data_IF_279443925387
#
_entry.id   IF_279443925387
#
_cell.length_a   1.000
_cell.length_b   1.000
_cell.length_c   1.000
_cell.angle_alpha   90.00
_cell.angle_beta   90.00
_cell.angle_gamma   90.00
#
_symmetry.space_group_name_H-M   'P 1'
#
loop_
_entity.id
_entity.type
_entity.pdbx_description
1 polymer ?
#
# COMPACT_ATOMS: atom_id res chain seq x y z
N UNK A 1 22.11 13.90 2.87
CA UNK A 1 20.67 14.43 2.43
C UNK A 1 20.91 14.60 0.74
N UNK A 2 22.07 14.98 0.44
CA UNK A 2 22.19 15.03 -1.96
C UNK A 2 22.22 13.55 -2.53
N UNK A 3 22.38 12.57 -1.48
CA UNK A 3 22.68 11.14 -2.25
C UNK A 3 21.47 10.23 -2.43
N UNK A 4 20.71 10.66 -0.98
CA UNK A 4 19.29 9.78 -0.50
C UNK A 4 18.25 10.71 -1.54
N UNK A 5 18.07 11.74 -2.10
CA UNK A 5 17.06 12.49 -2.91
C UNK A 5 17.72 11.73 -4.50
N UNK A 6 18.88 11.49 -4.89
CA UNK A 6 19.29 10.44 -6.04
C UNK A 6 18.59 9.29 -5.91
N UNK A 7 18.61 8.88 -5.04
CA UNK A 7 18.14 7.10 -5.19
C UNK A 7 16.33 7.05 -5.37
N UNK A 8 15.73 8.25 -5.04
CA UNK A 8 14.37 7.92 -5.46
C UNK A 8 13.90 9.08 -6.74
N UNK A 9 15.00 9.37 -7.11
CA UNK A 9 15.29 10.22 -8.74
C UNK A 9 15.53 8.84 -9.78
N UNK A 10 16.50 7.92 -8.84
CA UNK A 10 17.06 6.82 -9.95
C UNK A 10 15.85 5.43 -10.20
N UNK A 11 14.67 5.86 -9.38
CA UNK A 11 13.81 4.78 -9.52
C UNK A 11 12.54 5.12 -10.25
N UNK A 12 12.54 6.71 -10.55
CA UNK A 12 11.78 6.94 -11.36
C UNK A 12 12.48 6.81 -12.45
N UNK A 13 13.39 6.32 -13.22
CA UNK A 13 14.19 6.85 -14.17
C UNK A 13 14.74 5.18 -15.35
N UNK A 14 13.66 4.34 -14.96
CA UNK A 14 14.04 3.04 -15.24
C UNK A 14 13.42 3.16 -16.64
N UNK A 15 14.31 3.50 -17.52
CA UNK A 15 13.75 3.04 -19.18
C UNK A 15 13.05 2.48 -19.52
N UNK A 16 11.74 2.53 -20.28
CA UNK A 16 10.49 1.47 -20.40
C UNK A 16 11.87 1.34 -21.82
N UNK A 17 12.28 0.76 -22.22
CA UNK A 17 12.86 0.18 -23.56
C UNK A 17 11.72 -0.25 -24.49
N UNK A 18 11.35 0.64 -25.22
CA UNK A 18 10.14 0.33 -26.56
C UNK A 18 11.23 -0.43 -27.47
N UNK A 19 10.61 -1.97 -27.08
CA UNK A 19 11.52 -3.23 -28.45
C UNK A 19 10.38 -3.70 -28.76
N UNK A 20 9.68 -3.06 -30.06
CA UNK A 20 9.19 -4.12 -30.91
C UNK A 20 8.36 -4.98 -30.66
N UNK A 21 6.70 -5.16 -30.78
CA UNK A 21 5.93 -5.98 -31.40
C UNK A 21 4.97 -5.47 -31.39
N UNK A 22 4.05 -5.62 -32.66
CA UNK A 22 2.94 -4.93 -32.77
C UNK A 22 1.33 -5.54 -32.19
N UNK A 23 1.51 -5.23 -30.62
CA UNK A 23 0.31 -5.74 -30.26
C UNK A 23 -0.23 -4.41 -29.41
N UNK A 24 -1.69 -3.81 -29.61
CA UNK A 24 -2.16 -3.13 -28.67
C UNK A 24 -1.98 -3.13 -27.19
N UNK A 25 -0.99 -3.08 -26.18
CA UNK A 25 -1.06 -3.87 -24.85
C UNK A 25 -2.62 -2.57 -24.07
N UNK A 26 -3.08 -3.58 -23.59
CA UNK A 26 -4.24 -3.07 -22.69
C UNK A 26 -3.66 -3.50 -21.20
N UNK A 27 -4.00 -2.12 -20.65
CA UNK A 27 -3.13 -1.70 -19.29
C UNK A 27 -4.65 -1.28 -18.80
N UNK A 28 -5.04 -1.98 -17.31
CA UNK A 28 -5.78 -2.21 -16.48
C UNK A 28 -5.64 -0.87 -15.78
N UNK A 29 -6.54 0.29 -15.60
CA UNK A 29 -6.24 1.09 -14.50
C UNK A 29 -7.51 0.62 -13.86
N UNK A 30 -6.99 1.08 -12.01
CA UNK A 30 -8.06 0.82 -11.62
C UNK A 30 -7.69 2.39 -10.49
N UNK A 31 -8.98 2.96 -10.00
CA UNK A 31 -9.12 3.95 -8.88
C UNK A 31 -9.95 3.71 -7.74
N UNK A 32 -9.59 3.77 -6.86
CA UNK A 32 -10.48 3.32 -5.85
C UNK A 32 -10.62 4.65 -4.76
N UNK A 33 -11.48 5.22 -4.22
CA UNK A 33 -11.73 5.77 -2.56
C UNK A 33 -12.28 4.72 -1.62
N UNK A 34 -11.63 5.06 -0.24
CA UNK A 34 -11.78 4.19 0.69
C UNK A 34 -12.31 5.42 1.65
N UNK A 35 -13.19 4.99 2.42
CA UNK A 35 -13.62 6.01 3.77
C UNK A 35 -14.31 4.40 4.55
N UNK A 36 -13.86 4.70 5.78
CA UNK A 36 -13.92 3.66 7.03
C UNK A 36 -13.40 4.29 8.19
N UNK A 37 -12.94 3.56 9.00
CA UNK A 37 -12.24 3.34 10.57
C UNK A 37 -10.57 3.13 10.48
N UNK A 38 -10.20 4.13 10.90
CA UNK A 38 -8.44 4.13 11.43
C UNK A 38 -8.33 3.92 12.93
N UNK A 39 -7.47 3.25 13.29
CA UNK A 39 -6.47 2.82 14.84
C UNK A 39 -5.36 2.84 14.73
N UNK A 40 -4.67 3.72 15.59
CA UNK A 40 -3.35 4.24 15.70
C UNK A 40 -3.12 4.11 17.02
N UNK A 41 -1.96 3.16 17.27
CA UNK A 41 -0.99 3.22 18.51
C UNK A 41 0.84 4.03 18.11
N UNK A 42 1.31 4.53 18.78
CA UNK A 42 2.45 5.18 18.36
C UNK A 42 3.33 5.32 19.36
N UNK A 43 4.16 4.12 20.05
CA UNK A 43 4.56 4.50 21.92
C UNK A 43 5.73 5.80 21.66
N UNK A 44 6.12 6.15 20.91
CA UNK A 44 6.61 7.19 20.39
C UNK A 44 5.79 9.25 20.59
N UNK A 45 4.81 8.61 20.32
CA UNK A 45 3.69 10.02 20.39
C UNK A 45 3.25 9.62 21.89
N UNK A 46 2.38 8.42 22.19
CA UNK A 46 1.55 8.44 22.78
C UNK A 46 1.44 7.49 23.64
N UNK A 47 1.21 6.64 24.76
CA UNK A 47 0.37 5.38 25.10
C UNK A 47 -0.60 4.99 24.86
N UNK A 48 -0.84 5.91 24.21
CA UNK A 48 -3.09 5.80 23.84
C UNK A 48 -3.40 5.51 22.38
N UNK A 49 -4.46 4.70 22.55
CA UNK A 49 -4.55 4.39 21.48
C UNK A 49 -5.47 6.01 20.72
N UNK A 50 -5.55 6.03 19.41
CA UNK A 50 -5.88 6.33 18.70
C UNK A 50 -7.08 6.27 17.48
N UNK A 51 -8.16 6.94 17.56
CA UNK A 51 -9.43 6.60 16.98
C UNK A 51 -10.12 6.95 15.83
N UNK A 52 -10.72 6.78 14.73
CA UNK A 52 -10.93 7.91 14.08
C UNK A 52 -11.65 7.55 12.81
N UNK A 53 -11.91 8.45 11.90
CA UNK A 53 -12.33 8.66 10.53
C UNK A 53 -11.04 8.61 9.17
N UNK A 54 -11.30 7.70 8.61
CA UNK A 54 -9.56 7.38 7.94
C UNK A 54 -10.35 7.58 6.50
N UNK A 55 -9.42 8.15 4.88
CA UNK A 55 -9.65 7.67 3.97
C UNK A 55 -8.09 7.36 3.14
N UNK A 56 -8.68 7.13 1.83
CA UNK A 56 -7.88 6.49 1.25
C UNK A 56 -8.27 6.85 -0.35
N UNK A 57 -7.36 6.97 -1.30
CA UNK A 57 -7.34 7.18 -2.60
C UNK A 57 -5.99 6.09 -3.28
N UNK A 58 -6.53 5.50 -3.97
CA UNK A 58 -5.33 4.34 -5.10
C UNK A 58 -5.77 4.16 -6.30
N UNK A 59 -4.91 4.23 -6.83
CA UNK A 59 -4.52 4.03 -8.06
C UNK A 59 -3.51 2.86 -8.19
N UNK A 60 -4.30 1.73 -9.24
CA UNK A 60 -3.52 0.66 -9.63
C UNK A 60 -3.47 0.38 -11.16
N UNK A 61 -2.37 -0.12 -11.99
CA UNK A 61 -2.28 -0.34 -13.14
C UNK A 61 -2.08 -1.93 -13.45
N UNK A 62 -2.39 -2.74 -13.86
CA UNK A 62 -2.35 -4.57 -14.35
C UNK A 62 -1.73 -4.31 -15.82
N UNK A 63 -0.76 -5.04 -16.18
CA UNK A 63 -0.54 -5.01 -17.85
C UNK A 63 0.16 -6.67 -17.34
N UNK A 64 0.30 -7.43 -18.88
CA UNK A 64 1.18 -8.14 -19.07
C UNK A 64 2.68 -8.02 -19.65
N UNK A 65 2.78 -8.94 -18.61
CA UNK A 65 4.75 -8.49 -18.75
C UNK A 65 5.14 -8.91 -19.60
N UNK A 66 6.08 -8.50 -21.17
CA UNK A 66 6.47 -8.74 -22.02
C UNK A 66 7.78 -10.55 -21.99
N UNK A 67 7.50 -10.86 -20.89
CA UNK A 67 8.08 -12.21 -20.60
C UNK A 67 7.13 -13.17 -19.99
N UNK A 68 7.45 -14.38 -19.67
CA UNK A 68 6.38 -15.18 -19.03
C UNK A 68 5.68 -15.51 -20.04
N UNK A 69 5.56 -15.65 -21.71
CA UNK A 69 5.46 -16.29 -22.40
C UNK A 69 3.12 -15.92 -21.93
N UNK A 70 2.69 -14.48 -21.91
CA UNK A 70 1.38 -14.14 -21.34
C UNK A 70 0.98 -14.65 -19.96
N UNK A 71 1.85 -14.78 -19.07
CA UNK A 71 1.56 -16.25 -17.67
C UNK A 71 2.08 -14.95 -16.80
N UNK A 72 3.03 -13.84 -17.14
CA UNK A 72 3.05 -13.09 -15.75
C UNK A 72 2.76 -12.01 -16.18
N UNK A 73 1.68 -11.19 -14.93
CA UNK A 73 1.74 -9.73 -15.10
C UNK A 73 1.75 -8.76 -14.02
N UNK A 74 2.39 -7.52 -14.62
CA UNK A 74 3.17 -6.78 -13.83
C UNK A 74 1.55 -5.76 -13.07
N UNK A 75 2.15 -5.29 -11.96
CA UNK A 75 0.87 -4.90 -11.14
C UNK A 75 1.88 -3.37 -10.26
N UNK A 76 1.53 -2.53 -10.93
CA UNK A 76 1.98 -1.25 -9.90
C UNK A 76 0.53 -0.58 -8.99
N UNK A 77 1.14 -0.20 -8.47
CA UNK A 77 -0.16 0.65 -7.06
C UNK A 77 0.36 1.77 -6.55
N UNK A 78 0.29 2.81 -6.36
CA UNK A 78 -0.22 3.99 -5.23
C UNK A 78 -1.46 3.97 -4.62
N UNK A 79 -0.90 4.27 -3.09
CA UNK A 79 -1.98 4.23 -2.63
C UNK A 79 -1.81 5.23 -1.33
N UNK A 80 -2.32 6.31 -1.02
CA UNK A 80 -2.53 7.70 -0.20
C UNK A 80 -3.41 7.35 1.21
N UNK A 81 -3.02 7.57 2.55
CA UNK A 81 -4.18 7.81 3.21
C UNK A 81 -3.99 8.71 3.81
N UNK A 82 -5.09 9.57 4.71
CA UNK A 82 -5.07 10.45 5.73
C UNK A 82 -6.30 9.97 6.68
N UNK A 83 -5.95 10.45 7.99
CA UNK A 83 -7.12 10.22 9.27
C UNK A 83 -7.37 11.04 10.04
N UNK A 84 -8.28 11.51 10.50
CA UNK A 84 -8.40 12.12 11.38
C UNK A 84 -9.07 11.69 13.02
N UNK A 85 -7.87 11.27 14.10
CA UNK A 85 -8.29 10.69 15.08
C UNK A 85 -8.82 11.11 16.39
N UNK A 86 -8.96 10.85 17.22
CA UNK A 86 -9.44 10.67 18.76
C UNK A 86 -8.56 9.81 19.85
N UNK A 87 -8.25 10.07 20.82
CA UNK A 87 -7.42 9.43 21.65
C UNK A 87 -8.45 9.07 22.62
N UNK A 88 -8.56 7.77 23.48
CA UNK A 88 -9.58 6.78 24.17
C UNK A 88 -9.85 7.44 25.22
N UNK A 89 -9.08 8.35 25.50
CA UNK A 89 -9.60 9.33 27.18
C UNK A 89 -10.83 10.44 26.26
N UNK A 90 -10.62 10.90 24.96
CA UNK A 90 -11.59 11.69 24.53
C UNK A 90 -10.94 13.00 24.28
N UNK A 91 -9.50 13.06 25.41
CA UNK A 91 -8.46 14.18 24.68
C UNK A 91 -7.37 13.80 23.67
N UNK A 92 -7.03 14.78 23.01
CA UNK A 92 -6.17 14.88 22.38
C UNK A 92 -6.38 14.31 21.10
N UNK A 93 -5.75 14.30 19.34
CA UNK A 93 -5.99 14.34 18.92
C UNK A 93 -4.98 14.07 17.61
N UNK A 94 -5.07 13.35 16.41
CA UNK A 94 -3.85 12.63 15.36
C UNK A 94 -4.47 13.16 14.47
N UNK A 95 -3.44 13.44 13.84
CA UNK A 95 -3.73 13.62 12.09
C UNK A 95 -2.58 12.86 11.76
N UNK A 96 -3.43 11.63 10.56
CA UNK A 96 -2.57 10.69 10.41
C UNK A 96 -2.60 10.43 8.57
N UNK A 97 -1.18 10.50 8.15
CA UNK A 97 -1.17 10.73 6.83
C UNK A 97 0.22 9.59 6.24
N UNK A 98 -0.18 8.49 5.02
CA UNK A 98 0.61 7.73 4.51
C UNK A 98 0.24 7.61 3.31
N UNK A 99 1.97 7.36 2.36
CA UNK A 99 1.99 7.20 0.77
C UNK A 99 2.84 6.04 0.80
N UNK A 100 2.25 5.06 -0.16
CA UNK A 100 2.63 3.87 -0.50
C UNK A 100 2.75 3.77 -2.34
N UNK A 101 3.74 3.12 -2.60
CA UNK A 101 4.00 2.97 -3.92
C UNK A 101 5.10 1.33 -3.75
N UNK A 102 4.23 0.33 -4.64
CA UNK A 102 4.90 -0.83 -5.13
C UNK A 102 4.64 -1.33 -6.79
N UNK A 103 5.85 -1.93 -7.18
CA UNK A 103 5.82 -2.29 -8.31
C UNK A 103 5.61 -4.25 -7.88
N UNK A 104 4.99 -5.13 -8.73
CA UNK A 104 5.38 -6.49 -8.55
C UNK A 104 4.94 -7.64 -9.73
N UNK A 105 5.52 -8.30 -9.75
CA UNK A 105 5.42 -9.47 -11.01
C UNK A 105 4.39 -10.79 -10.45
N UNK A 106 3.17 -10.66 -11.44
CA UNK A 106 2.34 -11.99 -10.75
C UNK A 106 2.30 -12.68 -11.43
N UNK A 107 2.66 -14.22 -11.22
CA UNK A 107 2.41 -15.57 -11.88
C UNK A 107 0.60 -15.67 -12.38
N UNK A 108 0.41 -15.98 -13.01
CA UNK A 108 -0.87 -16.26 -13.35
C UNK A 108 -1.37 -17.74 -13.71
N UNK A 109 -2.36 -17.92 -13.02
CA UNK A 109 -2.77 -19.37 -13.26
C UNK A 109 -4.22 -19.84 -13.64
N UNK A 110 -5.24 -19.72 -14.61
CA UNK A 110 -6.10 -19.95 -15.00
C UNK A 110 -7.00 -21.61 -14.79
N UNK A 111 -7.87 -21.20 -14.24
CA UNK A 111 -9.25 -22.56 -13.83
C UNK A 111 -10.42 -22.15 -14.45
N UNK A 112 -11.07 -23.72 -14.35
CA UNK A 112 -12.62 -23.72 -14.48
C UNK A 112 -13.04 -23.06 -15.88
N UNK A 113 -12.48 -23.32 -16.56
CA UNK A 113 -12.78 -22.77 -18.10
C UNK A 113 -12.39 -21.44 -18.36
N UNK A 114 -11.25 -20.57 -17.43
CA UNK A 114 -10.45 -19.24 -17.26
C UNK A 114 -11.53 -18.68 -16.65
N UNK A 115 -13.20 -18.89 -15.93
CA UNK A 115 -13.84 -18.04 -15.22
C UNK A 115 -13.11 -17.87 -13.76
N UNK A 116 -11.64 -18.52 -13.74
CA UNK A 116 -11.12 -18.03 -12.14
C UNK A 116 -9.66 -18.25 -12.73
N UNK A 117 -9.02 -17.11 -12.01
CA UNK A 117 -7.58 -16.92 -12.22
C UNK A 117 -7.51 -16.83 -10.50
N UNK A 118 -6.27 -17.34 -10.06
CA UNK A 118 -4.77 -17.08 -9.67
C UNK A 118 -3.77 -17.16 -9.82
N UNK A 119 -3.00 -15.61 -8.98
CA UNK A 119 -1.88 -15.21 -9.48
C UNK A 119 -0.95 -14.67 -7.80
N UNK A 120 0.11 -15.12 -7.97
CA UNK A 120 0.94 -14.97 -6.87
C UNK A 120 2.60 -14.51 -7.33
N UNK A 121 2.94 -13.31 -6.06
CA UNK A 121 4.69 -13.44 -6.85
C UNK A 121 4.76 -12.64 -5.82
N UNK A 122 6.19 -11.72 -5.90
CA UNK A 122 6.91 -10.70 -4.94
C UNK A 122 6.08 -9.47 -5.57
N UNK A 123 6.09 -8.61 -4.44
CA UNK A 123 5.91 -7.00 -4.72
C UNK A 123 6.91 -6.26 -3.61
N UNK A 124 7.25 -5.47 -4.48
CA UNK A 124 8.44 -4.89 -3.85
C UNK A 124 7.88 -3.51 -3.56
N UNK A 125 7.47 -2.69 -1.84
CA UNK A 125 6.81 -1.72 -1.69
C UNK A 125 7.60 -0.76 -0.98
N UNK A 126 7.63 0.20 -1.23
CA UNK A 126 8.08 1.67 -0.78
C UNK A 126 7.04 2.61 -0.01
N UNK A 127 7.42 2.98 1.07
CA UNK A 127 6.34 4.13 1.69
C UNK A 127 7.07 5.39 2.62
N UNK A 128 6.05 6.03 3.27
CA UNK A 128 6.49 7.53 3.86
C UNK A 128 4.90 7.75 4.66
N UNK A 129 5.40 8.16 5.96
CA UNK A 129 4.10 8.48 6.68
C UNK A 129 4.36 9.71 7.46
N UNK A 130 3.64 10.32 8.26
CA UNK A 130 3.43 10.81 9.15
C UNK A 130 2.24 10.85 10.21
N UNK A 131 2.72 11.30 11.58
CA UNK A 131 1.66 11.30 12.39
C UNK A 131 2.04 12.65 13.41
N UNK A 132 0.70 13.43 13.70
CA UNK A 132 0.84 14.35 14.08
C UNK A 132 0.02 14.05 15.28
N UNK A 133 0.60 14.71 16.97
CA UNK A 133 0.03 14.81 17.99
C UNK A 133 -0.29 15.49 18.86
N UNK A 134 -1.51 16.85 19.02
CA UNK A 134 -1.80 17.81 19.28
C UNK A 134 -1.63 17.53 21.25
N UNK A 135 -1.22 16.42 21.81
CA UNK A 135 -0.98 16.74 23.06
C UNK A 135 0.67 16.19 23.45
N UNK A 136 1.05 15.90 22.54
CA UNK A 136 2.98 15.87 22.96
C UNK A 136 3.54 17.28 22.42
N UNK A 137 4.03 17.79 23.39
CA UNK A 137 4.23 18.95 23.38
C UNK A 137 5.99 18.90 22.84
N UNK A 138 6.48 17.92 23.14
CA UNK A 138 8.44 17.55 22.96
C UNK A 138 8.36 17.05 21.89
N UNK A 139 7.80 15.83 21.32
CA UNK A 139 7.84 15.45 19.91
C UNK A 139 6.69 15.18 19.60
N UNK A 140 5.79 16.17 19.03
CA UNK A 140 4.19 15.83 18.74
C UNK A 140 4.56 15.12 17.06
N UNK A 141 5.52 15.00 16.48
CA UNK A 141 5.05 14.48 15.10
C UNK A 141 6.25 12.95 15.10
N UNK A 142 5.86 12.04 14.75
CA UNK A 142 6.47 10.49 14.26
C UNK A 142 6.73 10.54 12.55
N UNK A 143 8.07 10.69 12.14
CA UNK A 143 8.02 10.21 10.94
C UNK A 143 8.27 8.70 10.41
N UNK A 144 7.48 8.44 9.37
CA UNK A 144 7.81 6.57 9.03
C UNK A 144 8.51 7.01 7.79
N UNK A 145 9.39 6.35 7.47
CA UNK A 145 9.65 5.47 5.78
C UNK A 145 10.49 4.07 5.93
N UNK A 146 9.95 2.98 5.06
CA UNK A 146 10.51 1.92 4.77
C UNK A 146 10.22 1.49 3.46
N UNK A 147 11.01 0.43 3.58
CA UNK A 147 11.01 -0.27 1.74
C UNK A 147 11.04 -1.89 2.01
N UNK A 148 10.00 -2.55 1.36
CA UNK A 148 10.04 -3.88 1.81
C UNK A 148 9.44 -4.58 0.26
N UNK A 149 9.68 -6.14 0.61
CA UNK A 149 9.56 -7.11 -0.29
C UNK A 149 8.20 -7.82 0.08
N UNK A 150 7.31 -8.09 -0.19
CA UNK A 150 6.57 -8.57 0.09
C UNK A 150 5.73 -10.01 -0.74
N UNK A 151 5.32 -10.82 -0.29
CA UNK A 151 3.99 -11.67 -0.66
C UNK A 151 2.98 -11.35 -1.23
N UNK A 152 2.53 -11.58 -2.47
CA UNK A 152 1.48 -11.02 -2.83
C UNK A 152 0.56 -11.98 -3.36
N UNK A 153 -0.52 -12.57 -3.21
CA UNK A 153 -1.62 -13.11 -3.91
C UNK A 153 -3.17 -13.12 -4.58
N UNK A 154 -3.49 -12.97 -5.44
CA UNK A 154 -4.72 -12.74 -5.77
C UNK A 154 -5.32 -13.78 -6.08
N UNK A 155 -6.81 -13.77 -5.98
CA UNK A 155 -7.77 -14.92 -6.69
C UNK A 155 -8.61 -13.78 -7.39
N UNK A 156 -9.37 -14.35 -8.59
CA UNK A 156 -10.66 -13.38 -9.33
C UNK A 156 -11.33 -14.41 -9.95
N UNK A 157 -12.51 -14.10 -9.48
CA UNK A 157 -13.61 -14.98 -10.12
C UNK A 157 -14.39 -14.36 -10.91
N UNK A 158 -14.74 -14.50 -12.66
CA UNK A 158 -15.72 -13.85 -13.87
C UNK A 158 -16.90 -14.80 -13.56
N UNK A 159 -18.47 -14.13 -13.63
CA UNK A 159 -19.10 -14.80 -13.46
C UNK A 159 -20.31 -13.95 -14.20
N UNK A 160 -21.65 -14.52 -14.45
CA UNK A 160 -22.38 -13.85 -15.59
C UNK A 160 -23.62 -13.73 -14.02
N UNK A 161 -24.56 -12.62 -14.44
CA UNK A 161 -25.63 -11.96 -13.74
C UNK A 161 -26.53 -11.70 -14.52
N UNK A 162 -27.27 -12.19 -15.26
CA UNK A 162 -28.21 -11.86 -16.76
C UNK A 162 -27.48 -11.76 -17.77
N UNK A 163 -27.61 -10.51 -18.56
CA UNK A 163 -26.43 -10.60 -19.44
C UNK A 163 -25.32 -9.80 -19.19
N UNK A 164 -24.93 -9.36 -17.61
CA UNK A 164 -23.54 -8.85 -17.75
C UNK A 164 -22.28 -9.61 -16.76
N UNK A 165 -21.20 -9.38 -17.29
CA UNK A 165 -20.73 -9.75 -16.57
C UNK A 165 -19.46 -9.54 -15.66
N UNK A 166 -19.65 -10.10 -14.42
CA UNK A 166 -19.33 -9.89 -13.19
C UNK A 166 -18.17 -10.06 -12.78
N UNK A 167 -17.53 -9.51 -11.97
CA UNK A 167 -15.77 -10.00 -11.52
C UNK A 167 -16.11 -10.16 -9.62
N UNK A 168 -15.60 -11.01 -9.46
CA UNK A 168 -15.16 -10.80 -7.70
C UNK A 168 -13.74 -11.19 -7.54
N UNK A 169 -13.05 -10.10 -6.85
CA UNK A 169 -11.69 -10.27 -6.74
C UNK A 169 -10.99 -10.18 -5.02
N UNK A 170 -9.67 -10.75 -5.00
CA UNK A 170 -9.32 -10.63 -3.48
C UNK A 170 -8.15 -10.88 -3.47
N UNK A 171 -7.45 -9.55 -2.95
CA UNK A 171 -6.05 -9.67 -2.97
C UNK A 171 -5.44 -10.09 -1.85
N UNK A 172 -4.53 -10.27 -1.75
CA UNK A 172 -3.66 -10.54 -0.06
C UNK A 172 -1.75 -9.98 -0.98
N UNK A 173 -1.59 -9.13 0.60
CA UNK A 173 0.15 -9.08 0.28
C UNK A 173 0.35 -8.91 2.07
N UNK A 174 1.60 -9.79 2.14
CA UNK A 174 2.31 -9.66 3.36
C UNK A 174 3.57 -9.39 3.28
N UNK A 175 4.10 -8.17 3.77
CA UNK A 175 5.39 -7.74 3.89
C UNK A 175 6.30 -8.95 4.27
N UNK A 176 7.55 -9.22 3.83
CA UNK A 176 8.07 -10.40 4.35
C UNK A 176 9.78 -10.29 4.88
N UNK A 177 10.11 -9.38 4.51
CA UNK A 177 11.42 -8.56 4.77
C UNK A 177 11.81 -7.49 4.01
N UNK A 178 12.20 -6.37 4.92
CA UNK A 178 12.37 -5.12 4.43
C UNK A 178 13.85 -3.86 5.37
N UNK A 179 13.39 -2.82 5.16
CA UNK A 179 14.11 -1.45 5.95
C UNK A 179 13.16 -0.56 6.32
N UNK A 180 13.40 -0.16 7.57
CA UNK A 180 12.46 0.76 8.42
C UNK A 180 13.23 1.80 8.78
N UNK A 181 12.78 3.26 8.80
CA UNK A 181 13.28 3.76 9.82
C UNK A 181 12.02 4.24 10.84
N UNK A 182 13.13 4.25 12.09
CA UNK A 182 12.72 4.32 13.39
C UNK A 182 13.47 4.96 14.43
N UNK A 183 13.51 6.15 15.09
CA UNK A 183 13.48 6.72 16.10
C UNK A 183 13.94 5.64 17.20
N UNK A 184 14.77 5.99 17.99
CA UNK A 184 15.38 5.16 19.05
C UNK A 184 14.02 5.59 20.39
N UNK A 185 13.61 5.01 21.21
CA UNK A 185 12.69 5.42 22.16
C UNK A 185 13.04 6.85 22.96
N UNK A 186 12.65 7.96 23.28
CA UNK A 186 12.73 9.33 23.35
C UNK A 186 14.08 9.87 22.82
N UNK A 187 14.22 9.56 21.46
CA UNK A 187 15.48 10.51 20.64
C UNK A 187 14.30 11.44 20.23
N UNK A 188 14.71 12.38 19.97
CA UNK A 188 14.10 13.86 19.31
C UNK A 188 14.34 14.18 17.98
N UNK A 189 13.99 14.90 17.15
CA UNK A 189 14.26 15.00 15.63
C UNK A 189 15.66 16.03 15.82
N UNK A 190 15.64 16.79 16.47
CA UNK A 190 16.47 17.52 16.56
C UNK A 190 17.90 16.76 16.97
N UNK A 191 18.29 15.80 18.07
CA UNK A 191 19.23 15.18 17.72
C UNK A 191 19.64 14.31 16.49
N UNK A 192 18.22 13.31 15.52
CA UNK A 192 18.49 12.87 14.92
C UNK A 192 19.22 13.68 13.42
N UNK A 193 19.05 14.98 13.57
CA UNK A 193 19.11 15.65 12.26
C UNK A 193 19.81 16.92 12.64
N UNK A 194 20.09 17.39 13.84
CA UNK A 194 20.35 18.67 14.29
C UNK A 194 21.77 18.21 14.62
N UNK A 195 22.30 17.11 15.91
CA UNK A 195 23.31 16.90 16.11
C UNK A 195 23.78 15.50 15.08
N UNK A 196 23.18 15.10 14.53
CA UNK A 196 23.58 13.72 13.87
C UNK A 196 23.45 12.70 14.29
N UNK A 197 23.06 12.37 15.50
CA UNK A 197 22.69 10.95 16.01
C UNK A 197 21.88 10.12 15.56
N UNK A 198 22.49 9.24 14.44
CA UNK A 198 21.72 8.29 13.62
C UNK A 198 21.80 7.24 13.72
N UNK A 199 22.65 6.68 15.09
CA UNK A 199 22.72 4.90 15.20
C UNK A 199 21.43 4.26 15.51
N UNK A 200 21.52 3.42 14.72
CA UNK A 200 20.31 2.23 14.74
C UNK A 200 19.11 2.78 14.26
N UNK A 201 18.98 3.89 13.57
CA UNK A 201 17.41 4.49 13.05
C UNK A 201 17.36 3.72 11.81
N UNK A 202 18.20 3.05 10.70
CA UNK A 202 17.74 2.37 10.19
C UNK A 202 17.58 0.67 10.52
N UNK A 203 16.56 0.22 10.71
CA UNK A 203 16.19 -1.71 10.97
C UNK A 203 15.61 -2.04 10.37
N UNK A 204 16.80 -3.63 10.23
CA UNK A 204 15.72 -4.60 9.55
C UNK A 204 14.47 -4.98 9.80
N UNK A 205 13.15 -4.61 9.20
CA UNK A 205 11.96 -4.98 9.07
C UNK A 205 11.83 -7.02 8.96
N UNK A 206 10.81 -7.54 9.32
CA UNK A 206 10.81 -8.88 8.73
C UNK A 206 9.25 -9.13 9.45
N UNK A 207 8.70 -10.73 9.69
CA UNK A 207 7.08 -11.12 10.20
C UNK A 207 7.14 -10.87 11.45
N UNK A 208 8.62 -11.44 12.01
CA UNK A 208 8.53 -11.33 13.70
C UNK A 208 8.61 -10.11 14.46
N UNK A 209 9.10 -8.83 13.46
CA UNK A 209 9.16 -7.52 14.32
C UNK A 209 8.26 -6.83 13.57
N UNK A 210 7.52 -7.42 12.52
CA UNK A 210 6.70 -6.16 11.61
C UNK A 210 5.72 -6.72 11.39
N UNK A 211 4.97 -7.56 11.69
CA UNK A 211 3.79 -8.80 11.52
C UNK A 211 3.02 -7.57 10.70
N UNK A 212 2.95 -7.25 9.85
CA UNK A 212 1.57 -6.70 8.98
C UNK A 212 1.28 -7.13 7.50
N UNK A 213 -0.26 -7.19 7.21
CA UNK A 213 -0.52 -7.04 5.91
C UNK A 213 -1.65 -6.42 5.24
N UNK A 214 -2.13 -6.23 4.18
CA UNK A 214 -3.04 -5.95 2.84
C UNK A 214 -3.98 -6.87 2.46
N UNK A 215 -5.09 -6.52 3.14
CA UNK A 215 -6.57 -7.21 2.32
C UNK A 215 -7.55 -6.38 1.29
N UNK A 216 -7.21 -7.02 0.61
CA UNK A 216 -8.44 -6.07 -0.47
C UNK A 216 -9.41 -7.18 -1.55
N UNK A 217 -11.23 -7.08 -1.07
CA UNK A 217 -11.89 -8.01 -1.34
C UNK A 217 -12.80 -6.89 -2.26
N UNK A 218 -13.34 -6.97 -3.52
CA UNK A 218 -14.10 -6.36 -4.63
C UNK A 218 -14.93 -7.26 -5.30
N UNK A 219 -15.58 -6.68 -5.72
CA UNK A 219 -16.80 -6.78 -6.77
C UNK A 219 -16.93 -5.67 -7.90
N UNK A 220 -16.75 -6.17 -9.07
CA UNK A 220 -16.97 -5.11 -10.18
C UNK A 220 -17.78 -5.45 -11.16
N UNK A 221 -18.88 -4.31 -11.41
CA UNK A 221 -19.81 -4.37 -12.25
C UNK A 221 -19.72 -3.44 -13.59
N UNK A 222 -19.89 -4.52 -15.15
CA UNK A 222 -19.77 -3.20 -16.68
C UNK A 222 -20.23 -2.02 -16.59
N UNK A 223 -19.90 -1.21 -16.15
CA UNK A 223 -20.59 0.42 -17.33
C UNK A 223 -20.08 1.17 -18.05
N UNK A 224 -20.70 0.48 -18.88
CA UNK A 224 -20.20 0.99 -20.27
C UNK A 224 -18.80 0.36 -21.13
N UNK A 225 -17.97 1.63 -20.89
CA UNK A 225 -16.64 0.56 -21.50
C UNK A 225 -15.65 0.77 -19.96
N UNK A 226 -16.18 1.19 -19.22
CA UNK A 226 -15.48 1.07 -17.22
C UNK A 226 -15.91 -0.05 -16.85
N UNK A 227 -15.75 -0.78 -15.74
CA UNK A 227 -16.27 -0.85 -14.48
C UNK A 227 -16.45 -0.71 -13.24
N UNK A 228 -17.64 -0.25 -12.58
CA UNK A 228 -17.67 -0.07 -11.28
C UNK A 228 -17.28 -1.20 -10.44
N UNK A 229 -16.48 -0.49 -9.40
CA UNK A 229 -15.84 -1.68 -8.26
C UNK A 229 -16.65 -0.96 -6.99
N UNK A 230 -16.97 -1.78 -6.02
CA UNK A 230 -17.39 -1.56 -4.50
C UNK A 230 -16.48 -2.70 -4.09
N UNK A 231 -16.33 -2.59 -2.67
CA UNK A 231 -15.49 -3.38 -1.81
C UNK A 231 -15.00 -3.54 -0.69
N UNK A 232 -14.63 -3.64 0.00
CA UNK A 232 -14.03 -3.95 1.25
C UNK A 232 -12.44 -3.82 1.40
N UNK A 233 -11.42 -3.32 2.51
CA UNK A 233 -10.02 -3.24 2.43
C UNK A 233 -9.96 -3.23 4.20
N UNK A 234 -8.87 -3.91 4.67
CA UNK A 234 -8.36 -3.59 5.43
C UNK A 234 -6.88 -3.93 5.44
N UNK A 235 -5.96 -2.59 5.81
CA UNK A 235 -4.25 -2.58 5.99
C UNK A 235 -4.07 -2.46 7.51
N UNK A 236 -3.41 -3.49 7.70
CA UNK A 236 -3.01 -3.92 9.61
C UNK A 236 -1.21 -4.04 9.45
N UNK A 237 -0.70 -2.98 9.85
CA UNK A 237 0.85 -2.54 9.84
C UNK A 237 0.77 -2.61 11.42
N UNK A 238 1.59 -3.53 11.63
CA UNK A 238 2.02 -3.49 13.35
C UNK A 238 4.25 -3.36 13.13
N UNK A 239 4.80 -2.89 14.44
CA UNK A 239 6.01 -3.23 14.59
C UNK A 239 6.33 -3.09 15.46
N UNK A 240 7.69 -3.41 15.88
CA UNK A 240 8.66 -3.44 17.16
C UNK A 240 9.54 -2.84 17.17
N UNK A 241 10.15 -1.39 16.67
CA UNK A 241 11.51 -1.13 16.13
C UNK A 241 12.08 -0.50 17.80
N UNK A 242 13.30 -0.66 17.96
CA UNK A 242 14.16 0.67 18.81
C UNK A 242 13.27 1.11 20.50
N UNK A 243 12.59 0.02 21.02
CA UNK A 243 11.89 -0.02 21.72
C UNK A 243 10.67 0.60 21.57
N UNK A 244 9.87 1.35 20.10
CA UNK A 244 8.98 1.90 20.32
C UNK A 244 7.92 1.05 19.50
N UNK A 245 6.83 0.76 19.78
CA UNK A 245 5.89 -0.37 19.52
C UNK A 245 4.77 0.70 18.72
N UNK A 246 4.37 0.27 17.59
CA UNK A 246 3.68 1.00 16.48
C UNK A 246 2.53 -0.01 15.93
N UNK A 247 1.48 0.00 15.99
CA UNK A 247 0.03 -0.11 15.45
C UNK A 247 -0.93 0.79 14.39
N UNK A 248 -0.78 0.80 13.12
CA UNK A 248 -1.66 1.33 12.03
C UNK A 248 -2.76 0.06 11.68
N UNK A 249 -3.99 0.28 11.46
CA UNK A 249 -5.00 -0.67 11.45
C UNK A 249 -6.18 0.58 10.84
N UNK A 250 -6.43 0.44 9.24
CA UNK A 250 -7.68 0.29 8.73
C UNK A 250 -8.35 -0.30 8.09
N UNK A 251 -9.88 -0.19 8.70
CA UNK A 251 -10.92 -0.90 7.49
C UNK A 251 -11.26 0.02 7.05
N UNK A 252 -12.10 -0.45 6.35
CA UNK A 252 -12.90 0.81 4.68
C UNK A 252 -13.17 -0.07 3.63
N UNK A 253 -14.47 0.71 3.35
CA UNK A 253 -15.17 0.52 2.08
C UNK A 253 -14.51 1.31 1.02
N UNK A 254 -14.36 0.41 0.15
CA UNK A 254 -14.10 1.17 -0.95
C UNK A 254 -15.20 1.01 -2.39
N UNK A 255 -15.04 2.50 -2.99
CA UNK A 255 -15.80 2.50 -4.34
C UNK A 255 -15.00 2.91 -5.72
N UNK A 256 -15.35 2.53 -6.54
CA UNK A 256 -14.11 3.02 -7.41
C UNK A 256 -14.05 2.53 -9.19
N UNK A 257 -13.05 2.80 -10.04
CA UNK A 257 -13.87 2.48 -11.27
C UNK A 257 -12.52 1.90 -12.12
N UNK A 258 -12.80 0.84 -12.58
CA UNK A 258 -11.70 0.51 -13.37
C UNK A 258 -11.92 0.42 -15.08
N UNK A 259 -10.18 1.06 -16.09
CA UNK A 259 -10.78 1.33 -17.59
C UNK A 259 -9.75 0.91 -17.88
N UNK A 260 -10.01 -0.03 -18.67
CA UNK A 260 -9.02 -0.76 -19.84
C UNK A 260 -8.51 0.28 -21.06
N UNK A 261 -7.33 0.77 -20.90
CA UNK A 261 -6.72 1.64 -21.95
C UNK A 261 -6.12 0.86 -23.04
N UNK A 262 -6.09 1.01 -24.16
CA UNK A 262 -5.12 0.46 -25.23
C UNK A 262 -4.12 1.58 -25.84
N UNK A 263 -3.14 1.63 -25.63
CA UNK A 263 -1.57 1.93 -26.02
C UNK A 263 -1.29 1.91 -27.49
N UNK A 264 -2.01 2.94 -28.38
CA UNK A 264 -1.63 2.94 -29.50
C UNK A 264 -0.25 3.21 -29.63
N UNK A 265 0.55 2.86 -30.84
CA UNK A 265 1.57 3.16 -30.61
C UNK A 265 1.65 4.01 -32.23
#
# INVERSE_FOLDING_TARGET
MKHFLSLIFLLSALPLSAQHADTLRAVDHSWLFGVGRTHVLDTYLSPQDYVGAGFSLSHRTERKAHWGRGRVTVVAHYRANAAHLTGSSGDGREWDANLRMGVGWMWNKRLAQRSFRLAFGPLVEAGTGLTYNTRNGNNPAQGRLFMDVAAAGLAEYAFRVGRQQWQARAEVAVPLAGLAFSPAYGQSYYELFGLGHRDHNCVVSHVFNAPSFHFLATLSLPLGRSRLTLGYGADVRQSRFNHIKTHHWQNQFVIGYTRRLRLLK
#
